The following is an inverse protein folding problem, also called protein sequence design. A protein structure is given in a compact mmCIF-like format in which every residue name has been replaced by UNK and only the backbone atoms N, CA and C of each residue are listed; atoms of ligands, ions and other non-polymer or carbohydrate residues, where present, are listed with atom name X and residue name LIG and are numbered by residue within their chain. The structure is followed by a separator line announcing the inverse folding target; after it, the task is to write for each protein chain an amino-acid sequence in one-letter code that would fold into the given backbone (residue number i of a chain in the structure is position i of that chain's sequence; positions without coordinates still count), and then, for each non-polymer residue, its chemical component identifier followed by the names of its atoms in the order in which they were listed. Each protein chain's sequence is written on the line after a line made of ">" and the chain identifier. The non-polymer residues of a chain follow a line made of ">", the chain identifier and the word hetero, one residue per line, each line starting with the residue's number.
data_IF_059799125622
#
_entry.id   IF_059799125622
#
_cell.length_a   1.000
_cell.length_b   1.000
_cell.length_c   1.000
_cell.angle_alpha   90.00
_cell.angle_beta   90.00
_cell.angle_gamma   90.00
#
_symmetry.space_group_name_H-M   'P 1'
#
loop_
_entity.id
_entity.type
_entity.pdbx_description
1 polymer ?
#
# COMPACT_ATOMS: atom_id res chain seq x y z
N UNK A 1 -16.86 18.29 4.99
CA UNK A 1 -16.17 16.90 4.23
C UNK A 1 -15.21 16.30 5.18
N UNK A 2 -13.83 16.79 5.97
CA UNK A 2 -12.72 16.78 6.30
C UNK A 2 -13.20 16.46 7.73
N UNK A 3 -14.07 17.52 8.49
CA UNK A 3 -13.74 17.06 9.53
C UNK A 3 -14.91 15.48 10.37
N UNK A 4 -15.61 15.36 8.93
CA UNK A 4 -16.74 14.19 8.57
C UNK A 4 -16.29 12.66 8.88
N UNK A 5 -14.84 12.80 7.59
CA UNK A 5 -14.10 11.68 7.57
C UNK A 5 -13.20 11.39 8.48
N UNK A 6 -12.89 12.67 9.01
CA UNK A 6 -11.81 12.03 10.51
C UNK A 6 -12.89 11.01 11.55
N UNK A 7 -13.58 11.79 11.88
CA UNK A 7 -14.68 11.79 13.11
C UNK A 7 -15.08 9.80 12.59
N UNK A 8 -15.57 9.75 11.30
CA UNK A 8 -16.19 8.71 10.87
C UNK A 8 -15.01 7.39 11.38
N UNK A 9 -13.62 7.97 10.95
CA UNK A 9 -12.45 7.05 10.90
C UNK A 9 -12.09 6.68 12.72
N UNK A 10 -12.24 7.62 13.50
CA UNK A 10 -12.17 7.63 14.64
C UNK A 10 -13.22 6.64 15.75
N UNK A 11 -14.88 6.99 15.05
CA UNK A 11 -15.51 6.38 15.69
C UNK A 11 -15.59 4.34 15.39
N UNK A 12 -14.85 4.62 13.82
CA UNK A 12 -14.72 3.48 13.36
C UNK A 12 -13.57 2.44 14.10
N UNK A 13 -12.49 3.00 14.53
CA UNK A 13 -11.87 2.27 15.81
C UNK A 13 -11.92 2.23 17.24
N UNK A 14 -12.72 3.28 17.23
CA UNK A 14 -13.47 2.46 18.78
C UNK A 14 -14.47 1.55 18.67
N UNK A 15 -15.29 1.43 17.74
CA UNK A 15 -16.29 0.17 17.66
C UNK A 15 -15.74 -1.04 17.23
N UNK A 16 -14.46 -1.28 16.51
CA UNK A 16 -13.95 -2.23 16.03
C UNK A 16 -13.09 -2.74 17.40
N UNK A 17 -12.70 -1.64 18.26
CA UNK A 17 -12.13 -1.87 19.24
C UNK A 17 -12.76 -2.85 20.16
N UNK A 18 -14.48 -2.01 20.14
CA UNK A 18 -14.98 -2.54 21.15
C UNK A 18 -15.75 -4.40 21.02
N UNK A 19 -16.31 -4.10 19.37
CA UNK A 19 -16.37 -5.77 18.65
C UNK A 19 -15.15 -6.18 19.55
N UNK A 20 -13.98 -6.02 18.94
CA UNK A 20 -12.78 -7.16 19.08
C UNK A 20 -12.82 -7.67 20.08
N UNK A 21 -12.88 -6.55 21.55
CA UNK A 21 -12.99 -7.24 22.97
C UNK A 21 -14.35 -7.76 23.76
N UNK A 22 -15.38 -7.77 22.59
CA UNK A 22 -16.35 -8.55 23.10
C UNK A 22 -16.42 -9.75 22.71
N UNK A 23 -15.74 -9.78 21.11
CA UNK A 23 -15.58 -11.33 20.63
C UNK A 23 -14.55 -12.20 21.56
N UNK A 24 -13.60 -11.12 22.00
CA UNK A 24 -12.32 -12.04 22.58
C UNK A 24 -13.07 -12.55 23.92
N UNK A 25 -13.81 -11.81 24.79
CA UNK A 25 -14.00 -12.03 26.02
C UNK A 25 -15.06 -13.02 25.85
N UNK A 26 -16.12 -13.33 24.62
CA UNK A 26 -16.91 -14.10 23.96
C UNK A 26 -16.35 -15.80 23.40
N UNK A 27 -15.48 -15.15 23.14
CA UNK A 27 -14.76 -16.46 22.72
C UNK A 27 -13.94 -17.59 24.08
N UNK A 28 -13.45 -16.45 24.81
CA UNK A 28 -13.06 -17.25 26.12
C UNK A 28 -13.54 -17.51 26.81
N UNK A 29 -15.02 -17.00 27.24
CA UNK A 29 -15.90 -17.76 28.13
C UNK A 29 -16.61 -19.02 27.86
N UNK A 30 -17.05 -19.07 26.03
CA UNK A 30 -17.12 -20.36 25.60
C UNK A 30 -15.94 -21.46 25.58
N UNK A 31 -15.01 -21.46 24.87
CA UNK A 31 -14.05 -22.26 25.32
C UNK A 31 -14.04 -22.83 26.61
N UNK A 32 -13.98 -21.92 27.25
CA UNK A 32 -13.87 -22.26 28.66
C UNK A 32 -14.94 -23.08 29.22
N UNK A 33 -16.04 -23.54 28.65
CA UNK A 33 -17.31 -23.92 28.68
C UNK A 33 -17.53 -25.32 27.63
N UNK A 34 -16.69 -25.30 26.47
CA UNK A 34 -16.71 -26.23 25.63
C UNK A 34 -15.53 -27.05 25.03
N UNK A 35 -15.30 -28.03 25.43
CA UNK A 35 -14.37 -28.71 25.51
C UNK A 35 -13.55 -29.17 24.05
N UNK A 36 -14.53 -29.00 23.25
CA UNK A 36 -13.94 -29.80 21.54
C UNK A 36 -14.04 -29.05 20.27
N UNK A 37 -14.10 -27.78 20.64
CA UNK A 37 -14.45 -27.00 19.19
C UNK A 37 -13.30 -26.22 18.50
N UNK A 38 -12.85 -25.40 19.83
CA UNK A 38 -11.32 -24.01 19.06
C UNK A 38 -10.22 -24.01 20.42
N UNK A 39 -9.54 -24.41 19.73
CA UNK A 39 -8.05 -24.27 20.55
C UNK A 39 -7.07 -23.30 20.45
N UNK A 40 -7.15 -22.23 21.80
CA UNK A 40 -6.72 -21.06 21.21
C UNK A 40 -5.28 -21.29 21.33
N UNK A 41 -4.69 -22.35 21.59
CA UNK A 41 -3.17 -21.88 21.89
C UNK A 41 -2.67 -22.79 21.00
N UNK A 42 -3.45 -23.13 20.19
CA UNK A 42 -2.91 -23.76 18.69
C UNK A 42 -2.91 -22.99 17.71
N UNK A 43 -3.96 -22.14 17.78
CA UNK A 43 -4.89 -21.33 16.58
C UNK A 43 -4.01 -19.64 16.51
N UNK A 44 -3.69 -19.35 17.82
CA UNK A 44 -2.84 -18.01 18.20
C UNK A 44 -1.20 -18.12 17.68
N UNK A 45 -0.86 -18.96 18.55
CA UNK A 45 0.72 -18.80 18.13
C UNK A 45 1.83 -19.10 16.83
N UNK A 46 0.25 -20.15 15.69
CA UNK A 46 1.03 -19.62 14.09
C UNK A 46 1.37 -18.59 13.64
N UNK A 47 -0.31 -17.42 14.01
CA UNK A 47 -0.35 -16.36 13.39
C UNK A 47 0.82 -15.14 14.28
N UNK A 48 0.39 -15.25 15.36
CA UNK A 48 1.54 -14.48 15.80
C UNK A 48 2.87 -15.07 15.61
N UNK A 49 3.78 -15.84 15.19
CA UNK A 49 4.60 -16.02 14.22
C UNK A 49 4.74 -15.92 13.65
N UNK A 50 3.70 -15.70 12.40
CA UNK A 50 3.35 -15.13 11.20
C UNK A 50 3.62 -13.42 11.32
N UNK A 51 2.99 -13.13 11.97
CA UNK A 51 3.19 -11.83 12.09
C UNK A 51 4.36 -10.89 12.28
N UNK A 52 4.97 -11.89 13.22
CA UNK A 52 6.26 -11.18 13.50
C UNK A 52 7.15 -11.37 12.67
N UNK A 53 7.24 -12.25 11.69
CA UNK A 53 7.73 -12.82 10.76
C UNK A 53 7.82 -11.43 9.73
N UNK A 54 6.56 -11.81 9.22
CA UNK A 54 6.16 -10.41 8.32
C UNK A 54 6.88 -9.41 8.67
N UNK A 55 7.19 -8.77 9.83
CA UNK A 55 7.76 -7.45 10.52
C UNK A 55 9.24 -7.76 10.04
N UNK A 56 9.71 -8.36 10.62
CA UNK A 56 11.37 -8.81 10.27
C UNK A 56 11.47 -8.66 8.65
N UNK A 57 10.92 -9.77 7.69
CA UNK A 57 10.67 -9.82 6.63
C UNK A 57 11.03 -8.17 5.74
N UNK A 58 9.66 -7.54 6.68
CA UNK A 58 9.05 -6.20 5.85
C UNK A 58 10.16 -5.11 5.79
N UNK A 59 10.71 -5.43 6.97
CA UNK A 59 12.42 -4.39 7.30
C UNK A 59 13.52 -4.88 6.84
N UNK A 60 13.91 -6.09 6.67
CA UNK A 60 14.69 -6.38 5.80
C UNK A 60 14.45 -6.40 4.20
N UNK A 61 13.30 -6.34 3.83
CA UNK A 61 12.90 -6.32 2.60
C UNK A 61 13.42 -4.61 2.05
N UNK A 62 12.65 -3.75 3.24
CA UNK A 62 13.23 -2.20 3.18
C UNK A 62 14.32 -1.91 2.78
N UNK A 63 15.43 -2.53 4.21
CA UNK A 63 17.11 -2.85 3.91
C UNK A 63 17.40 -3.17 2.37
N UNK A 64 17.19 -4.20 2.11
CA UNK A 64 17.85 -4.90 0.81
C UNK A 64 17.40 -3.77 -0.62
N UNK A 65 15.98 -3.04 -0.61
CA UNK A 65 15.45 -2.18 -1.39
C UNK A 65 16.42 -0.72 -1.17
N UNK A 66 17.17 -0.46 0.02
CA UNK A 66 17.63 0.72 0.31
C UNK A 66 18.76 0.36 -0.10
N UNK A 67 19.51 -0.92 0.00
CA UNK A 67 20.91 -0.76 -0.28
C UNK A 67 21.16 -1.17 -2.08
N UNK A 68 20.31 -2.39 -2.25
CA UNK A 68 20.49 -2.76 -3.56
C UNK A 68 19.42 -2.95 -4.28
N UNK A 69 19.05 -1.88 -4.93
CA UNK A 69 17.12 -1.50 -5.90
C UNK A 69 17.17 -2.39 -6.88
N UNK A 70 18.04 -2.70 -7.67
CA UNK A 70 18.24 -3.32 -8.69
C UNK A 70 17.56 -4.86 -8.20
N UNK A 71 18.51 -5.52 -7.23
CA UNK A 71 18.47 -7.06 -6.14
C UNK A 71 16.54 -7.25 -6.02
N UNK A 72 16.20 -6.16 -5.19
CA UNK A 72 15.20 -5.68 -4.65
C UNK A 72 13.88 -6.20 -5.91
N UNK A 73 14.36 -4.99 -6.99
CA UNK A 73 13.02 -5.53 -8.08
C UNK A 73 13.27 -7.00 -8.69
N UNK A 74 14.44 -7.33 -8.95
CA UNK A 74 14.32 -8.40 -9.70
C UNK A 74 13.81 -9.31 -8.51
N UNK A 75 13.96 -9.65 -7.30
CA UNK A 75 13.85 -11.00 -5.97
C UNK A 75 11.92 -10.57 -6.33
N UNK A 76 11.74 -9.23 -6.36
CA UNK A 76 10.16 -9.07 -6.05
C UNK A 76 9.62 -9.89 -6.98
N UNK A 77 9.85 -9.50 -8.08
CA UNK A 77 9.29 -9.91 -9.52
C UNK A 77 9.49 -11.21 -9.87
N UNK A 78 10.44 -11.67 -9.32
CA UNK A 78 10.76 -13.29 -9.80
C UNK A 78 9.84 -14.11 -8.80
N UNK A 79 9.57 -13.63 -7.85
CA UNK A 79 8.78 -14.63 -6.37
C UNK A 79 7.52 -14.56 -7.29
N UNK A 80 6.96 -14.06 -7.83
CA UNK A 80 5.78 -13.84 -8.52
C UNK A 80 5.36 -15.49 -9.61
N UNK A 81 4.28 -15.55 -9.37
CA UNK A 81 3.66 -16.77 -10.50
C UNK A 81 3.87 -16.45 -11.87
N UNK A 82 3.16 -15.36 -12.48
CA UNK A 82 3.29 -14.29 -13.88
C UNK A 82 4.92 -13.91 -14.43
N UNK A 83 5.37 -14.72 -15.41
CA UNK A 83 6.40 -14.26 -16.02
C UNK A 83 5.80 -12.79 -16.46
N UNK A 84 5.62 -11.95 -15.30
CA UNK A 84 5.88 -10.19 -15.90
C UNK A 84 7.26 -10.19 -15.69
N UNK A 85 8.49 -10.45 -15.43
CA UNK A 85 9.82 -10.27 -15.63
C UNK A 85 10.04 -10.63 -17.48
N UNK A 86 9.58 -11.21 -18.16
CA UNK A 86 9.98 -11.55 -19.32
C UNK A 86 9.16 -10.09 -20.23
N UNK A 87 8.36 -9.12 -19.69
CA UNK A 87 7.03 -8.53 -20.09
C UNK A 87 7.63 -7.09 -20.07
N UNK A 88 8.38 -6.96 -18.94
CA UNK A 88 8.84 -5.67 -18.37
C UNK A 88 10.43 -5.30 -18.34
N UNK A 89 11.40 -6.17 -18.95
CA UNK A 89 12.58 -5.77 -19.30
C UNK A 89 13.15 -4.57 -19.09
N UNK A 90 12.60 -4.04 -20.58
CA UNK A 90 13.27 -2.44 -20.87
C UNK A 90 12.97 -1.13 -19.85
N UNK A 91 11.84 -1.53 -18.84
CA UNK A 91 11.35 -0.51 -17.85
C UNK A 91 12.14 -0.51 -16.61
N UNK A 92 13.24 -2.17 -16.29
CA UNK A 92 13.93 -2.13 -15.40
C UNK A 92 15.14 -0.91 -14.87
N UNK A 93 15.51 -0.68 -16.07
CA UNK A 93 17.06 0.19 -15.56
C UNK A 93 16.39 1.51 -15.29
N UNK A 94 15.43 1.76 -15.70
CA UNK A 94 14.80 3.09 -15.37
C UNK A 94 13.89 2.91 -13.66
N UNK A 95 13.49 1.99 -13.25
CA UNK A 95 12.59 1.54 -12.31
C UNK A 95 13.94 1.62 -11.17
N UNK A 96 14.93 1.12 -11.31
CA UNK A 96 16.46 1.17 -10.57
C UNK A 96 16.91 2.44 -10.59
N UNK A 97 16.68 3.01 -11.27
CA UNK A 97 17.47 4.22 -11.58
C UNK A 97 16.53 5.13 -10.76
N UNK A 98 15.56 5.23 -11.05
CA UNK A 98 14.57 6.58 -10.13
C UNK A 98 14.42 6.04 -8.41
N UNK A 99 14.65 4.26 -8.01
CA UNK A 99 14.81 3.92 -6.51
C UNK A 99 16.33 4.26 -5.76
N UNK A 100 16.92 4.29 -7.23
CA UNK A 100 18.24 5.46 -6.82
C UNK A 100 18.08 6.64 -6.34
N UNK A 101 17.09 7.16 -6.96
CA UNK A 101 17.14 8.79 -6.46
C UNK A 101 16.41 8.57 -4.64
N UNK A 102 15.81 7.47 -3.95
CA UNK A 102 15.16 7.52 -2.85
C UNK A 102 16.76 7.26 -2.13
N UNK A 103 17.53 6.23 -2.63
CA UNK A 103 18.44 6.05 -1.39
C UNK A 103 19.79 7.00 -1.27
N UNK A 104 19.60 7.94 -2.29
CA UNK A 104 20.94 9.20 -2.53
C UNK A 104 20.87 10.29 -1.22
N UNK A 105 19.48 10.49 -0.77
CA UNK A 105 19.51 11.22 0.21
C UNK A 105 17.63 10.72 1.22
N UNK A 106 17.94 9.93 2.16
CA UNK A 106 16.96 9.37 2.77
C UNK A 106 17.08 10.74 3.81
N UNK A 107 15.34 10.72 3.89
CA UNK A 107 14.84 12.27 5.09
C UNK A 107 15.19 11.56 6.30
N UNK A 108 16.03 12.59 7.47
CA UNK A 108 16.26 12.20 8.79
C UNK A 108 15.12 11.66 9.20
N UNK A 109 15.74 9.99 10.01
CA UNK A 109 14.73 9.65 10.84
C UNK A 109 13.88 8.51 10.08
N UNK A 110 14.19 8.70 8.53
CA UNK A 110 12.83 7.65 7.97
C UNK A 110 12.92 6.40 8.52
N UNK A 111 14.16 5.67 8.93
CA UNK A 111 14.31 4.15 9.18
C UNK A 111 13.20 4.36 10.58
N UNK A 112 13.31 5.38 11.65
CA UNK A 112 12.90 5.14 12.73
C UNK A 112 11.55 5.29 12.46
N UNK A 113 10.81 6.34 11.44
CA UNK A 113 8.93 6.27 11.27
C UNK A 113 9.01 4.83 10.87
N UNK A 114 9.56 4.12 9.99
CA UNK A 114 9.22 2.95 8.90
C UNK A 114 8.86 1.94 10.47
N UNK A 115 9.87 1.80 11.28
CA UNK A 115 9.90 0.67 11.98
C UNK A 115 9.02 1.29 13.34
N UNK A 116 8.62 2.65 13.36
CA UNK A 116 7.40 2.69 14.56
C UNK A 116 6.10 2.27 13.81
N UNK A 117 6.03 2.66 12.42
CA UNK A 117 4.78 1.86 11.24
C UNK A 117 4.64 0.77 11.35
N UNK A 118 5.92 -0.34 11.57
CA UNK A 118 5.59 -1.38 11.59
C UNK A 118 5.19 -2.07 13.02
N UNK A 119 5.75 -1.75 13.50
CA UNK A 119 5.69 -1.92 14.87
C UNK A 119 3.89 -1.58 15.31
N UNK A 120 3.31 -0.43 14.90
CA UNK A 120 2.43 -0.08 15.54
C UNK A 120 1.25 -0.89 14.14
N UNK A 121 1.83 -1.48 12.89
CA UNK A 121 0.98 -2.09 12.30
C UNK A 121 1.11 -3.61 12.93
N UNK A 122 2.30 -4.71 14.00
CA UNK A 122 2.18 -5.38 14.34
C UNK A 122 1.28 -5.90 15.49
N UNK A 123 1.23 -4.80 16.71
CA UNK A 123 0.21 -4.52 17.80
C UNK A 123 -1.31 -4.79 17.24
N UNK A 124 -1.55 -3.82 16.21
CA UNK A 124 -2.67 -3.75 15.47
C UNK A 124 -3.01 -4.60 15.29
N UNK A 125 -2.58 -5.57 14.10
CA UNK A 125 -2.74 -6.96 13.47
C UNK A 125 -2.57 -8.05 14.75
N UNK A 126 -2.32 -7.99 15.79
CA UNK A 126 -2.26 -8.86 17.13
C UNK A 126 -3.86 -8.90 17.70
N UNK A 127 -3.82 -7.39 18.10
CA UNK A 127 -4.87 -7.12 18.32
C UNK A 127 -6.54 -7.75 17.76
N UNK A 128 -6.47 -7.33 16.55
CA UNK A 128 -7.56 -7.97 15.70
C UNK A 128 -7.65 -9.13 15.60
N UNK A 129 -6.44 -9.66 15.66
CA UNK A 129 -6.17 -11.48 15.79
C UNK A 129 -7.00 -11.97 16.55
N UNK A 130 -7.15 -11.56 17.71
CA UNK A 130 -7.98 -11.80 19.15
C UNK A 130 -9.04 -11.85 18.70
N UNK A 131 -9.70 -11.17 18.08
CA UNK A 131 -11.30 -10.84 17.52
C UNK A 131 -11.64 -11.88 16.81
N UNK A 132 -10.91 -12.12 15.86
CA UNK A 132 -11.03 -12.85 15.18
C UNK A 132 -11.03 -14.44 15.32
N UNK A 133 -10.04 -14.63 16.34
CA UNK A 133 -10.14 -15.94 17.45
C UNK A 133 -11.21 -15.96 18.13
N UNK A 134 -11.87 -15.35 18.54
CA UNK A 134 -13.07 -15.18 19.41
C UNK A 134 -14.31 -15.32 18.57
N UNK A 135 -14.38 -14.86 17.24
CA UNK A 135 -15.47 -15.36 16.73
C UNK A 135 -14.79 -16.47 15.97
N UNK A 136 -14.40 -17.21 15.61
CA UNK A 136 -13.87 -18.39 15.44
C UNK A 136 -13.89 -19.42 16.54
N UNK A 137 -14.15 -19.28 17.88
CA UNK A 137 -14.62 -20.18 18.89
C UNK A 137 -15.88 -20.68 18.82
N UNK A 138 -16.47 -19.46 18.81
CA UNK A 138 -18.33 -19.71 18.51
C UNK A 138 -18.86 -20.16 17.59
N UNK A 139 -18.40 -19.87 16.18
CA UNK A 139 -19.01 -20.80 14.86
C UNK A 139 -19.76 -20.24 14.51
N UNK A 140 -20.68 -19.13 14.85
CA UNK A 140 -22.32 -19.03 14.44
C UNK A 140 -22.18 -18.32 12.83
N UNK A 141 -23.35 -18.10 12.37
CA UNK A 141 -23.40 -17.79 10.98
C UNK A 141 -22.95 -16.18 11.18
N UNK A 142 -23.08 -14.93 12.10
CA UNK A 142 -23.07 -14.29 12.40
C UNK A 142 -21.42 -13.96 12.85
N UNK A 143 -20.53 -14.75 13.35
CA UNK A 143 -19.15 -14.50 13.68
C UNK A 143 -18.23 -14.72 12.17
N UNK A 144 -19.17 -15.09 10.70
CA UNK A 144 -18.64 -14.95 9.68
C UNK A 144 -18.68 -13.31 9.35
N UNK A 145 -19.63 -12.67 9.26
CA UNK A 145 -20.17 -11.35 9.45
C UNK A 145 -19.23 -10.29 10.00
N UNK A 146 -19.27 -10.68 11.21
CA UNK A 146 -17.97 -10.14 12.26
C UNK A 146 -16.68 -10.00 11.93
N UNK A 147 -15.88 -11.44 11.17
CA UNK A 147 -14.94 -11.52 10.47
C UNK A 147 -14.52 -10.40 9.28
N UNK A 148 -15.77 -10.80 8.61
CA UNK A 148 -15.60 -9.27 7.23
C UNK A 148 -15.34 -8.47 7.98
N UNK A 149 -16.73 -7.78 8.81
CA UNK A 149 -16.31 -6.49 9.17
C UNK A 149 -15.22 -6.52 9.63
N UNK A 150 -14.45 -6.92 10.44
CA UNK A 150 -13.06 -7.12 11.10
C UNK A 150 -11.98 -7.25 10.08
N UNK A 151 -11.97 -7.80 8.85
CA UNK A 151 -11.36 -7.50 7.67
C UNK A 151 -11.27 -6.81 6.96
N UNK A 152 -12.61 -6.08 6.50
CA UNK A 152 -12.75 -4.65 5.92
C UNK A 152 -11.75 -3.51 6.30
N UNK A 153 -12.41 -3.37 8.00
CA UNK A 153 -11.88 -2.29 9.03
C UNK A 153 -10.40 -2.59 8.84
N UNK A 154 -10.02 -3.64 9.05
CA UNK A 154 -8.53 -4.00 8.89
C UNK A 154 -7.71 -3.40 7.44
N UNK A 155 -8.65 -3.85 6.76
CA UNK A 155 -7.48 -2.98 5.26
C UNK A 155 -7.44 -1.91 5.25
N UNK A 156 -8.89 -1.24 5.28
CA UNK A 156 -8.98 0.34 5.56
C UNK A 156 -8.14 1.31 6.69
N UNK A 157 -7.82 0.61 7.41
CA UNK A 157 -7.11 0.83 8.54
C UNK A 157 -5.30 1.18 8.28
N UNK A 158 -5.02 -0.29 7.93
CA UNK A 158 -3.73 -0.59 7.29
C UNK A 158 -3.69 0.63 6.36
N UNK A 159 -4.37 0.60 5.25
CA UNK A 159 -4.82 1.41 4.11
C UNK A 159 -4.29 3.05 4.47
N UNK A 160 -5.04 3.28 5.59
CA UNK A 160 -4.75 4.94 6.34
C UNK A 160 -3.15 4.96 7.07
N UNK A 161 -2.58 3.76 7.12
CA UNK A 161 -1.34 3.59 8.15
C UNK A 161 -0.51 4.10 7.07
N UNK A 162 -0.29 3.42 5.62
CA UNK A 162 0.27 3.41 4.71
C UNK A 162 0.45 4.92 4.52
N UNK A 163 -0.64 5.29 4.38
CA UNK A 163 -0.94 7.02 3.02
C UNK A 163 -0.54 7.76 4.30
N UNK A 164 -0.49 7.95 5.25
CA UNK A 164 -0.29 8.62 6.50
C UNK A 164 1.41 8.81 6.55
N UNK A 165 1.65 7.79 6.83
CA UNK A 165 3.19 7.89 6.64
C UNK A 165 3.76 8.03 5.02
N UNK A 166 3.03 7.82 3.73
CA UNK A 166 3.72 8.25 2.89
C UNK A 166 3.39 9.96 2.51
N UNK A 167 2.59 10.72 3.05
CA UNK A 167 2.07 11.84 2.91
C UNK A 167 3.43 12.67 3.81
N UNK A 168 3.29 11.89 5.30
CA UNK A 168 4.48 12.80 5.82
C UNK A 168 6.12 12.99 5.17
N UNK A 169 6.15 11.71 4.49
CA UNK A 169 7.62 11.61 3.82
C UNK A 169 7.73 12.42 2.76
N UNK A 170 6.61 12.33 1.82
CA UNK A 170 6.50 13.06 0.45
C UNK A 170 6.50 14.64 0.37
N UNK A 171 5.82 14.89 2.00
CA UNK A 171 5.92 16.56 2.43
C UNK A 171 7.78 16.72 2.27
N UNK A 172 8.05 16.00 3.30
CA UNK A 172 9.74 16.48 4.02
C UNK A 172 10.48 16.40 2.66
N UNK A 173 10.25 15.34 1.40
CA UNK A 173 10.77 15.08 0.17
C UNK A 173 10.61 15.90 -0.75
N UNK A 174 9.22 16.47 -1.14
CA UNK A 174 8.79 17.72 -1.69
C UNK A 174 9.70 18.93 -1.33
N UNK A 175 9.32 18.94 -0.18
CA UNK A 175 10.44 19.93 0.74
C UNK A 175 11.80 20.36 0.15
N UNK A 176 12.48 19.41 0.30
CA UNK A 176 13.98 19.07 -0.13
C UNK A 176 14.46 19.55 -1.53
N UNK A 177 13.51 18.92 -2.52
CA UNK A 177 13.62 19.26 -4.00
C UNK A 177 12.83 20.42 -4.84
N UNK A 178 12.24 21.12 -3.72
CA UNK A 178 11.56 22.25 -4.30
C UNK A 178 12.24 23.41 -4.19
N UNK A 179 12.53 23.45 -2.91
CA UNK A 179 13.38 24.42 -2.13
C UNK A 179 14.63 23.97 -1.67
N UNK A 180 15.19 23.25 -1.88
CA UNK A 180 16.63 22.91 -1.20
C UNK A 180 16.06 22.67 0.86
N UNK A 181 15.05 22.89 0.93
CA UNK A 181 14.95 22.62 2.64
C UNK A 181 14.57 21.63 3.13
N UNK A 182 15.72 21.40 3.99
CA UNK A 182 15.54 20.03 5.14
C UNK A 182 14.35 20.37 6.09
N UNK A 183 13.63 19.90 6.38
CA UNK A 183 12.47 19.88 7.30
C UNK A 183 12.36 18.85 8.02
N UNK A 184 12.48 19.25 9.47
CA UNK A 184 12.30 18.31 10.36
C UNK A 184 10.63 16.98 10.08
N UNK A 185 11.22 15.86 9.97
CA UNK A 185 10.36 14.86 9.59
C UNK A 185 9.31 14.52 11.13
N UNK A 186 9.18 15.00 11.63
CA UNK A 186 8.63 14.85 13.20
C UNK A 186 7.60 15.69 13.37
N UNK A 187 8.31 17.09 13.18
CA UNK A 187 7.23 18.24 12.84
C UNK A 187 6.18 18.03 11.82
N UNK A 188 7.06 17.47 10.77
CA UNK A 188 6.17 17.45 9.13
C UNK A 188 4.98 16.02 9.78
N UNK A 189 5.12 14.70 10.69
CA UNK A 189 4.09 13.81 11.11
C UNK A 189 3.39 14.69 11.55
N UNK A 190 3.88 15.20 12.98
CA UNK A 190 2.56 16.28 13.94
C UNK A 190 1.61 16.48 13.46
N UNK A 191 2.20 17.58 12.35
CA UNK A 191 0.85 18.22 11.53
C UNK A 191 0.10 17.52 10.44
N UNK A 192 1.01 16.38 9.86
CA UNK A 192 -0.32 15.51 9.16
C UNK A 192 -1.01 14.52 9.96
N UNK A 193 -1.01 14.28 11.26
CA UNK A 193 -1.62 13.83 12.04
C UNK A 193 -2.67 14.83 12.58
N UNK A 194 -2.66 16.02 12.99
CA UNK A 194 -3.43 16.89 13.76
C UNK A 194 -4.36 17.46 12.20
N UNK A 195 -3.92 17.90 11.28
CA UNK A 195 -4.81 18.66 10.05
C UNK A 195 -4.77 17.64 9.09
N UNK A 196 -4.40 16.66 9.23
CA UNK A 196 -4.65 15.60 7.05
C UNK A 196 -5.35 14.45 7.52
N UNK A 197 -5.52 14.07 8.47
CA UNK A 197 -6.28 12.68 8.86
C UNK A 197 -7.34 12.41 8.02
N UNK A 198 -8.64 13.41 8.04
CA UNK A 198 -9.60 13.26 7.38
C UNK A 198 -9.77 13.05 6.09
N UNK A 199 -8.63 14.31 5.21
CA UNK A 199 -8.12 14.17 4.01
C UNK A 199 -7.44 12.49 3.41
N UNK A 200 -6.52 12.11 4.48
CA UNK A 200 -5.58 11.18 4.15
C UNK A 200 -7.10 9.89 4.27
N UNK A 201 -7.92 9.80 4.74
CA UNK A 201 -8.91 8.80 5.02
C UNK A 201 -9.86 8.91 3.86
N UNK A 202 -10.18 9.66 3.02
CA UNK A 202 -10.75 9.78 1.92
C UNK A 202 -9.89 9.27 0.91
N UNK A 203 -8.66 9.87 0.90
CA UNK A 203 -7.65 9.17 -0.46
C UNK A 203 -7.49 7.76 0.04
N UNK A 204 -7.30 6.83 1.18
CA UNK A 204 -6.85 5.62 1.64
C UNK A 204 -8.61 4.57 1.15
N UNK A 205 -9.80 5.31 1.26
CA UNK A 205 -11.01 4.54 0.88
C UNK A 205 -11.09 4.65 -1.28
N UNK A 206 -10.72 5.91 -1.28
CA UNK A 206 -10.95 5.83 -3.05
C UNK A 206 -10.10 5.17 -3.97
N UNK A 207 -8.67 5.76 -3.81
CA UNK A 207 -7.19 5.18 -4.34
C UNK A 207 -7.41 3.69 -4.24
N UNK A 208 -7.59 2.68 -3.47
CA UNK A 208 -7.62 1.53 -3.65
C UNK A 208 -8.60 0.59 -4.52
N UNK A 209 -10.07 1.78 -4.50
CA UNK A 209 -11.04 0.89 -5.71
C UNK A 209 -10.80 1.69 -6.81
N UNK A 210 -10.15 2.72 -7.23
CA UNK A 210 -9.69 3.41 -8.34
C UNK A 210 -9.05 2.50 -8.92
N UNK A 211 -7.85 2.37 -8.15
CA UNK A 211 -6.83 0.95 -8.50
C UNK A 211 -7.16 -0.01 -8.56
N UNK A 212 -8.48 -0.74 -8.14
CA UNK A 212 -9.33 -2.31 -8.72
C UNK A 212 -9.71 -2.15 -10.12
N UNK A 213 -10.39 -0.45 -10.38
CA UNK A 213 -11.21 -0.31 -11.32
C UNK A 213 -10.05 -0.24 -12.68
N UNK A 214 -8.36 0.44 -12.80
CA UNK A 214 -8.17 0.43 -13.54
C UNK A 214 -7.43 -0.72 -13.87
N UNK A 215 -7.49 -1.68 -12.86
CA UNK A 215 -6.68 -3.40 -12.87
C UNK A 215 -7.78 -4.23 -13.81
N UNK A 216 -8.97 -3.97 -13.32
CA UNK A 216 -9.37 -4.61 -14.60
C UNK A 216 -9.91 -4.01 -15.42
N UNK A 217 -9.57 -2.94 -15.78
CA UNK A 217 -9.68 -2.27 -17.51
C UNK A 217 -8.35 -2.66 -18.13
N UNK A 218 -8.06 -3.04 -17.86
CA UNK A 218 -6.30 -3.14 -18.52
C UNK A 218 -6.43 -4.86 -18.92
N UNK A 219 -7.12 -5.41 -18.02
CA UNK A 219 -7.29 -7.33 -17.78
C UNK A 219 -8.12 -7.36 -18.73
N UNK A 220 -9.09 -6.73 -18.70
CA UNK A 220 -10.39 -6.44 -19.78
C UNK A 220 -10.07 -6.28 -21.30
N UNK A 221 -8.60 -5.02 -21.81
CA UNK A 221 -8.24 -4.49 -22.93
C UNK A 221 -7.52 -5.41 -22.81
N UNK A 222 -6.77 -6.44 -22.41
CA UNK A 222 -5.67 -7.25 -22.86
C UNK A 222 -6.85 -8.82 -23.61
N UNK A 223 -7.76 -8.97 -22.56
CA UNK A 223 -8.64 -10.04 -23.25
C UNK A 223 -9.31 -9.80 -24.62
N UNK A 224 -9.54 -8.85 -24.70
CA UNK A 224 -10.26 -7.88 -25.63
C UNK A 224 -9.94 -7.97 -27.41
N UNK A 225 -8.31 -8.39 -27.55
CA UNK A 225 -7.47 -8.88 -28.57
C UNK A 225 -7.90 -9.36 -29.69
N UNK A 226 -9.04 -10.55 -29.48
CA UNK A 226 -9.87 -11.32 -30.37
C UNK A 226 -11.20 -10.77 -30.62
N UNK A 227 -11.70 -10.10 -31.50
CA UNK A 227 -13.28 -10.15 -32.20
C UNK A 227 -14.05 -10.20 -31.65
N UNK A 228 -14.68 -9.07 -31.17
CA UNK A 228 -15.86 -8.35 -30.79
C UNK A 228 -16.15 -7.02 -30.97
N UNK A 229 -16.72 -6.54 -31.71
CA UNK A 229 -16.88 -5.12 -31.77
C UNK A 229 -17.65 -4.47 -30.67
N UNK A 230 -18.96 -5.54 -29.79
CA UNK A 230 -19.66 -5.08 -28.87
C UNK A 230 -18.88 -4.98 -27.20
N UNK A 231 -17.64 -5.82 -27.08
CA UNK A 231 -16.56 -5.35 -26.25
C UNK A 231 -16.27 -4.33 -26.46
N UNK A 232 -16.00 -3.60 -27.53
CA UNK A 232 -15.12 -2.42 -27.69
C UNK A 232 -15.67 -1.23 -27.17
N UNK A 233 -17.33 -1.05 -27.72
CA UNK A 233 -17.76 0.11 -26.86
C UNK A 233 -17.45 0.26 -25.26
N UNK A 234 -17.82 -1.44 -24.57
CA UNK A 234 -17.93 -0.93 -22.94
C UNK A 234 -16.39 -0.98 -23.09
N UNK A 235 -15.73 -1.25 -23.46
CA UNK A 235 -14.33 -1.00 -23.07
C UNK A 235 -13.70 0.79 -23.50
N UNK A 236 -14.58 1.51 -23.80
CA UNK A 236 -14.17 2.61 -24.31
C UNK A 236 -15.05 3.34 -23.65
N UNK A 237 -16.00 3.13 -22.96
CA UNK A 237 -16.85 3.75 -21.68
C UNK A 237 -15.92 3.38 -20.42
N UNK A 238 -15.29 2.13 -20.28
CA UNK A 238 -14.69 1.77 -19.01
C UNK A 238 -13.35 2.39 -18.94
N UNK A 239 -13.16 2.30 -20.03
CA UNK A 239 -11.28 3.64 -19.97
C UNK A 239 -12.38 5.31 -19.87
N UNK A 240 -12.86 5.35 -20.39
CA UNK A 240 -12.91 6.94 -20.02
C UNK A 240 -13.66 7.33 -18.61
N UNK A 241 -14.32 6.37 -17.84
CA UNK A 241 -14.42 6.33 -16.90
C UNK A 241 -13.56 6.13 -15.71
N UNK A 242 -12.36 5.54 -15.95
CA UNK A 242 -11.04 4.94 -15.63
C UNK A 242 -10.18 6.33 -15.60
N UNK A 243 -10.24 6.74 -16.79
CA UNK A 243 -9.60 8.45 -16.96
C UNK A 243 -10.30 9.73 -16.21
N UNK A 244 -11.49 9.82 -15.95
CA UNK A 244 -12.01 10.48 -14.91
C UNK A 244 -11.76 10.17 -13.68
N UNK A 245 -11.66 8.74 -13.24
CA UNK A 245 -11.39 9.02 -12.02
C UNK A 245 -10.07 9.18 -11.96
N UNK A 246 -9.03 8.46 -12.14
CA UNK A 246 -7.43 8.76 -12.28
C UNK A 246 -6.94 10.83 -12.12
N UNK A 247 -8.01 11.39 -12.66
CA UNK A 247 -7.78 12.42 -12.32
C UNK A 247 -8.19 13.20 -11.07
N UNK A 248 -9.02 12.39 -10.34
CA UNK A 248 -9.59 12.87 -9.19
C UNK A 248 -9.34 12.13 -7.97
N UNK A 249 -8.86 10.66 -7.85
CA UNK A 249 -8.19 10.00 -7.24
C UNK A 249 -7.07 8.79 -7.65
N UNK A 250 -6.08 9.79 -7.54
CA UNK A 250 -4.46 9.12 -7.77
C UNK A 250 -3.34 9.31 -6.53
N UNK A 251 -2.71 8.62 -6.74
CA UNK A 251 -1.78 8.35 -5.53
C UNK A 251 -0.82 9.62 -5.27
N UNK A 252 -0.48 10.31 -6.54
CA UNK A 252 0.35 11.32 -6.03
C UNK A 252 -0.72 12.69 -5.64
N UNK A 253 -1.87 12.78 -5.72
CA UNK A 253 -2.43 14.01 -4.96
C UNK A 253 -2.22 13.96 -3.47
N UNK A 254 -1.54 12.81 -2.94
CA UNK A 254 -1.19 12.92 -1.28
C UNK A 254 -0.31 13.43 -1.03
N UNK A 255 0.69 13.97 -2.17
CA UNK A 255 1.90 14.79 -2.04
C UNK A 255 1.65 16.40 -2.25
N UNK A 256 0.60 16.82 -2.93
CA UNK A 256 -0.03 18.05 -2.68
C UNK A 256 -1.09 18.10 -1.43
N UNK A 257 -1.60 17.17 -0.73
CA UNK A 257 -2.54 16.64 0.32
C UNK A 257 -1.82 17.14 1.24
N UNK A 258 0.02 16.90 1.23
CA UNK A 258 0.92 16.84 2.27
C UNK A 258 1.74 18.51 2.37
N UNK A 259 1.60 18.86 1.03
CA UNK A 259 2.56 20.11 1.02
C UNK A 259 1.88 20.95 0.98
N UNK A 260 0.51 21.30 0.24
CA UNK A 260 -0.33 22.49 0.03
C UNK A 260 -1.45 22.36 1.33
N UNK A 261 -1.81 21.93 1.71
CA UNK A 261 -2.72 21.60 2.86
C UNK A 261 -4.39 21.52 1.95
N UNK A 262 -4.50 20.82 0.80
CA UNK A 262 -5.35 21.08 0.15
C UNK A 262 -6.32 19.70 -0.07
N UNK A 263 -7.82 19.76 -0.70
CA UNK A 263 -8.47 18.34 0.08
C UNK A 263 -7.96 17.16 -1.03
N UNK A 264 -8.30 16.04 -0.76
CA UNK A 264 -7.37 14.83 -1.67
C UNK A 264 -8.12 15.17 -2.77
N UNK A 265 -9.30 15.30 -3.28
CA UNK A 265 -9.57 14.99 -4.97
C UNK A 265 -8.82 15.94 -5.43
N UNK A 266 -9.38 17.68 -4.95
CA UNK A 266 -8.68 18.76 -5.49
C UNK A 266 -6.68 18.70 -5.87
N UNK A 267 -6.14 17.92 -4.60
CA UNK A 267 -4.73 17.74 -4.46
C UNK A 267 -4.26 16.59 -6.04
N UNK A 268 -5.42 15.56 -6.01
CA UNK A 268 -5.26 14.63 -7.27
C UNK A 268 -5.62 15.17 -8.29
N UNK A 269 -6.82 16.45 -8.79
CA UNK A 269 -6.48 16.85 -9.79
C UNK A 269 -5.57 17.76 -10.32
N UNK A 270 -5.15 18.69 -9.45
CA UNK A 270 -4.41 19.66 -9.66
C UNK A 270 -2.71 18.87 -10.16
N UNK A 271 -2.41 17.92 -9.21
CA UNK A 271 -0.93 16.96 -9.72
C UNK A 271 -1.12 16.56 -10.98
N UNK A 272 -2.18 15.60 -10.98
CA UNK A 272 -2.72 15.40 -12.67
C UNK A 272 -2.73 16.16 -14.10
N UNK A 273 -3.40 17.17 -13.83
CA UNK A 273 -3.05 18.43 -14.45
C UNK A 273 -1.25 19.08 -14.54
N UNK A 274 -0.69 19.56 -13.43
CA UNK A 274 0.58 19.44 -13.58
C UNK A 274 1.52 18.75 -14.70
N UNK A 275 1.10 17.31 -14.39
CA UNK A 275 1.71 15.90 -14.82
C UNK A 275 1.51 16.59 -16.54
N UNK A 276 0.09 16.71 -17.17
CA UNK A 276 -0.52 17.03 -18.45
C UNK A 276 0.24 18.00 -19.20
N UNK A 277 0.56 19.22 -18.39
CA UNK A 277 1.23 20.40 -18.37
C UNK A 277 2.77 20.27 -19.12
N UNK A 278 3.50 19.28 -18.14
CA UNK A 278 4.65 19.06 -18.09
C UNK A 278 5.34 17.73 -18.98
N UNK A 279 3.70 17.23 -20.09
CA UNK A 279 4.12 16.08 -20.22
C UNK A 279 4.61 15.05 -19.90
N UNK A 280 4.47 14.90 -18.71
CA UNK A 280 4.95 13.39 -17.90
C UNK A 280 3.69 12.32 -18.09
N UNK A 281 2.86 12.57 -18.75
CA UNK A 281 1.72 10.97 -18.60
C UNK A 281 2.36 9.69 -19.58
N UNK A 282 3.39 9.56 -20.46
CA UNK A 282 3.52 8.54 -21.04
C UNK A 282 4.82 7.80 -19.62
N UNK A 283 5.35 8.78 -19.10
CA UNK A 283 6.44 8.49 -17.97
C UNK A 283 5.74 8.26 -16.79
N UNK A 284 4.58 8.70 -16.46
CA UNK A 284 3.70 7.83 -15.31
C UNK A 284 3.24 6.52 -15.41
N UNK A 285 2.46 6.76 -16.62
CA UNK A 285 2.09 5.14 -16.67
C UNK A 285 2.76 4.00 -17.08
N UNK A 286 4.78 4.36 -17.39
CA UNK A 286 5.83 3.13 -17.51
C UNK A 286 6.25 3.31 -16.13
N UNK A 287 5.75 3.93 -15.39
CA UNK A 287 6.10 3.75 -13.60
C UNK A 287 6.13 2.68 -13.44
N UNK A 288 7.04 1.72 -12.40
CA UNK A 288 7.29 0.28 -11.87
C UNK A 288 7.25 0.75 -10.44
N UNK A 289 6.69 1.65 -9.52
CA UNK A 289 7.18 1.58 -8.48
C UNK A 289 5.71 1.33 -8.04
N UNK A 290 4.79 1.42 -8.42
CA UNK A 290 3.76 1.19 -8.13
C UNK A 290 3.58 -0.88 -7.96
N UNK A 291 3.60 -1.46 -8.70
CA UNK A 291 3.47 -2.69 -9.16
C UNK A 291 4.52 -3.39 -8.45
N UNK A 292 5.59 -2.84 -7.98
CA UNK A 292 7.03 -3.14 -7.37
C UNK A 292 6.75 -3.34 -5.85
N UNK A 293 5.87 -2.17 -5.54
CA UNK A 293 5.28 -2.50 -4.00
C UNK A 293 3.99 -3.52 -3.70
N UNK A 294 3.26 -4.00 -4.63
CA UNK A 294 2.11 -4.48 -4.83
C UNK A 294 2.93 -5.74 -4.92
N UNK A 295 3.80 -6.40 -5.60
CA UNK A 295 4.93 -7.53 -5.86
C UNK A 295 5.40 -7.71 -4.53
N UNK A 296 6.00 -7.16 -3.77
CA UNK A 296 6.87 -7.28 -2.06
C UNK A 296 5.71 -7.67 -1.97
N UNK A 297 4.33 -6.95 -1.55
CA UNK A 297 3.37 -7.33 -0.19
C UNK A 297 2.65 -8.73 -0.48
N UNK A 298 3.07 -9.43 -2.02
CA UNK A 298 2.73 -10.34 -1.89
C UNK A 298 3.29 -11.37 -1.98
N UNK A 299 4.60 -11.39 -2.53
CA UNK A 299 5.83 -11.96 -1.55
C UNK A 299 6.04 -12.14 -0.54
N UNK A 300 5.92 -11.01 0.41
CA UNK A 300 6.58 -10.76 1.71
C UNK A 300 4.86 -11.99 2.49
N UNK A 301 3.76 -11.31 1.78
CA UNK A 301 1.98 -12.27 2.44
C UNK A 301 2.49 -13.65 2.20
N UNK A 302 3.16 -14.31 1.08
CA UNK A 302 3.58 -15.63 0.73
C UNK A 302 4.48 -16.34 1.70
N UNK A 303 5.68 -15.89 1.99
CA UNK A 303 6.26 -15.88 2.72
C UNK A 303 5.46 -16.55 4.25
N UNK A 304 4.89 -15.06 4.58
CA UNK A 304 4.44 -15.30 5.95
C UNK A 304 3.23 -17.17 6.08
N UNK A 305 2.31 -17.28 4.76
CA UNK A 305 1.65 -17.83 4.65
C UNK A 305 1.93 -19.32 4.85
N UNK A 306 3.79 -19.46 4.12
CA UNK A 306 4.77 -20.84 4.47
C UNK A 306 4.69 -20.75 5.97
N UNK A 307 5.30 -19.61 6.41
CA UNK A 307 5.56 -19.71 7.83
C UNK A 307 4.19 -20.30 8.70
N UNK A 308 3.24 -19.65 8.54
CA UNK A 308 2.21 -19.69 9.73
C UNK A 308 1.57 -21.10 9.29
N UNK A 309 0.83 -21.24 7.83
CA UNK A 309 0.77 -22.44 7.21
C UNK A 309 1.19 -23.71 7.64
N UNK A 310 2.66 -23.97 7.59
CA UNK A 310 3.40 -24.88 7.88
C UNK A 310 3.37 -25.13 9.45
N UNK A 311 3.55 -24.07 10.12
CA UNK A 311 3.56 -24.26 11.60
C UNK A 311 2.41 -25.15 12.02
N UNK A 312 1.31 -24.39 11.56
CA UNK A 312 -0.20 -24.88 11.40
C UNK A 312 -0.95 -25.95 10.89
N UNK A 313 -0.26 -26.64 10.27
CA UNK A 313 -0.08 -28.00 9.46
C UNK A 313 0.58 -29.26 10.61
N UNK A 314 1.63 -28.49 10.90
CA UNK A 314 2.39 -29.74 12.02
C UNK A 314 1.43 -29.68 13.39
N UNK A 315 0.97 -28.45 13.80
CA UNK A 315 -0.01 -29.03 15.11
C UNK A 315 -1.32 -29.40 14.91
N UNK A 316 -2.19 -28.73 13.89
CA UNK A 316 -3.37 -29.05 13.70
C UNK A 316 -4.12 -28.76 11.82
N UNK A 317 -4.01 -29.64 11.46
CA UNK A 317 -4.44 -29.40 9.63
C UNK A 317 -5.92 -28.17 10.19
N UNK A 318 -6.58 -28.61 10.77
CA UNK A 318 -7.83 -28.07 10.52
C UNK A 318 -8.03 -27.02 10.35
N UNK A 319 -7.22 -26.13 11.12
CA UNK A 319 -6.84 -24.53 11.04
C UNK A 319 -5.93 -23.65 9.99
N UNK A 320 -5.12 -24.91 8.99
CA UNK A 320 -4.08 -24.47 8.48
C UNK A 320 -4.63 -23.84 7.63
N UNK A 321 -5.53 -24.08 6.82
CA UNK A 321 -6.25 -23.12 5.90
C UNK A 321 -6.49 -21.76 6.28
N UNK A 322 -7.58 -21.43 7.18
CA UNK A 322 -7.85 -20.02 8.12
C UNK A 322 -6.46 -19.23 8.33
N UNK A 323 -5.24 -19.96 9.15
CA UNK A 323 -4.06 -19.34 9.65
C UNK A 323 -3.33 -18.84 8.61
N UNK A 324 -3.16 -19.37 7.56
CA UNK A 324 -2.48 -19.43 5.92
C UNK A 324 -3.33 -17.76 5.44
N UNK A 325 -4.55 -17.74 5.62
CA UNK A 325 -5.04 -16.86 4.86
C UNK A 325 -5.10 -15.51 5.33
N UNK A 326 -5.19 -15.66 7.08
CA UNK A 326 -4.71 -14.11 7.71
C UNK A 326 -3.27 -13.68 7.67
N UNK A 327 -2.14 -15.13 7.72
CA UNK A 327 -1.15 -14.55 7.55
C UNK A 327 -0.76 -13.75 6.47
N UNK A 328 -0.86 -14.54 5.58
CA UNK A 328 -0.99 -13.85 4.02
C UNK A 328 -1.64 -12.43 4.26
N UNK A 329 -2.24 -12.08 4.32
CA UNK A 329 -2.78 -10.43 4.93
C UNK A 329 -1.96 -9.56 5.57
N UNK A 330 -1.99 -10.31 6.85
CA UNK A 330 -0.99 -9.99 7.97
C UNK A 330 0.55 -9.38 6.93
N UNK A 331 1.11 -10.41 5.97
CA UNK A 331 2.30 -10.10 5.86
C UNK A 331 2.37 -8.67 4.39
N UNK A 332 1.01 -9.12 3.50
CA UNK A 332 1.07 -7.92 2.54
C UNK A 332 0.65 -6.94 2.88
N UNK A 333 -0.15 -6.43 4.24
CA UNK A 333 -0.13 -5.14 4.66
C UNK A 333 0.76 -4.21 5.07
N UNK A 334 1.34 -5.12 6.10
CA UNK A 334 2.96 -4.69 6.85
C UNK A 334 4.11 -4.28 6.33
N UNK A 335 4.08 -5.43 4.57
CA UNK A 335 5.03 -4.90 4.06
C UNK A 335 4.92 -3.47 3.01
N UNK A 336 2.88 -3.40 2.62
CA UNK A 336 2.85 -2.58 2.10
C UNK A 336 3.09 -1.16 2.50
N UNK A 337 2.83 -1.57 3.87
CA UNK A 337 3.26 -0.13 4.98
C UNK A 337 4.66 0.28 4.96
N UNK A 338 6.04 -0.94 5.00
CA UNK A 338 7.43 -0.36 4.86
C UNK A 338 7.64 0.40 4.05
N UNK A 339 7.00 -0.16 2.55
CA UNK A 339 7.54 0.27 1.14
C UNK A 339 6.99 1.78 1.07
N UNK A 340 6.02 2.45 2.08
CA UNK A 340 5.24 3.17 1.84
C UNK A 340 6.23 4.32 1.59
N UNK A 341 7.49 4.85 2.43
CA UNK A 341 8.64 5.77 2.25
C UNK A 341 9.36 5.88 1.15
N UNK A 342 9.42 4.48 0.50
CA UNK A 342 10.52 4.48 -1.29
C UNK A 342 9.46 5.41 -1.94
N UNK A 343 8.20 4.69 -1.70
CA UNK A 343 6.91 5.23 -3.11
C UNK A 343 6.66 6.73 -2.71
N UNK A 344 6.36 7.18 -1.56
CA UNK A 344 6.42 8.53 -1.10
C UNK A 344 7.58 9.40 -1.61
N UNK A 345 8.86 9.02 -1.70
CA UNK A 345 9.96 9.56 -1.98
C UNK A 345 9.97 10.05 -3.46
N UNK A 346 9.67 8.92 -4.75
CA UNK A 346 9.71 8.49 -5.56
C UNK A 346 8.41 9.53 -6.40
N UNK A 347 7.38 9.60 -4.93
CA UNK A 347 6.22 10.73 -6.03
C UNK A 347 6.68 12.03 -5.66
N UNK A 348 7.14 12.25 -4.96
CA UNK A 348 7.07 13.64 -4.32
C UNK A 348 8.71 14.11 -5.36
N UNK A 349 9.47 13.01 -5.71
CA UNK A 349 10.36 13.54 -7.18
C UNK A 349 9.58 13.84 -8.40
N UNK A 350 8.80 13.21 -8.96
CA UNK A 350 7.70 13.32 -10.18
C UNK A 350 7.01 14.70 -9.91
N UNK A 351 6.49 14.80 -9.16
CA UNK A 351 5.66 15.92 -8.68
C UNK A 351 6.26 16.78 -8.76
N UNK A 352 7.36 17.46 -7.84
CA UNK A 352 8.11 18.80 -7.61
C UNK A 352 8.99 18.37 -9.02
N UNK A 353 9.46 17.71 -9.50
CA UNK A 353 9.82 17.80 -11.14
C UNK A 353 9.11 18.47 -12.04
N UNK A 354 7.33 18.12 -12.00
CA UNK A 354 6.23 18.47 -12.84
C UNK A 354 6.03 20.27 -12.70
N UNK A 355 5.95 20.45 -11.25
CA UNK A 355 5.71 21.44 -11.08
C UNK A 355 7.12 22.71 -11.43
N UNK A 356 8.20 22.45 -11.66
CA UNK A 356 9.16 23.53 -12.16
C UNK A 356 10.27 22.46 -12.65
N UNK A 357 10.21 22.17 -13.94
CA UNK A 357 10.96 21.39 -14.74
C UNK A 357 12.19 21.63 -15.48
N UNK A 358 12.75 23.10 -14.75
CA UNK A 358 13.81 23.54 -14.98
C UNK A 358 14.36 24.42 -14.03
N UNK A 359 14.32 23.31 -13.14
CA UNK A 359 15.21 23.74 -11.57
C UNK A 359 16.22 22.95 -11.60
N UNK A 360 17.14 23.64 -11.46
CA UNK A 360 18.84 23.03 -11.14
C UNK A 360 18.96 22.49 -10.13
N UNK A 361 18.05 21.79 -9.65
CA UNK A 361 18.19 20.98 -8.49
C UNK A 361 17.87 19.61 -8.68
N UNK A 362 17.15 19.40 -10.27
CA UNK A 362 17.03 17.73 -10.73
C UNK A 362 18.25 17.81 -11.33
N UNK A 363 18.65 16.22 -11.71
CA UNK A 363 19.21 15.23 -12.29
C UNK A 363 18.62 15.04 -13.98
N UNK A 364 19.42 14.90 -14.90
CA UNK A 364 19.27 14.13 -16.26
C UNK A 364 18.26 12.70 -16.16
N UNK A 365 17.92 12.48 -14.71
CA UNK A 365 16.95 11.06 -14.86
C UNK A 365 15.80 11.35 -15.77
N UNK A 366 15.16 12.08 -15.19
CA UNK A 366 13.91 12.41 -15.72
C UNK A 366 14.19 13.05 -17.46
N UNK A 367 14.64 13.99 -18.10
CA UNK A 367 14.97 13.91 -19.13
C UNK A 367 15.06 13.35 -20.27
N UNK A 368 16.01 12.20 -20.09
CA UNK A 368 16.53 11.68 -20.36
C UNK A 368 15.78 10.26 -20.56
N UNK A 369 14.78 9.62 -19.80
CA UNK A 369 13.89 8.60 -19.85
C UNK A 369 12.81 9.23 -20.42
N UNK A 370 12.15 10.50 -20.70
CA UNK A 370 11.21 11.11 -21.70
C UNK A 370 11.90 10.86 -23.01
N UNK A 371 13.49 11.55 -23.65
CA UNK A 371 13.64 11.23 -24.85
C UNK A 371 13.61 9.61 -25.32
N UNK A 372 14.00 8.87 -24.25
CA UNK A 372 14.01 7.45 -25.17
C UNK A 372 12.42 7.01 -25.31
N UNK A 373 11.67 7.87 -24.70
CA UNK A 373 9.92 7.37 -24.67
C UNK A 373 9.88 7.29 -25.77
N UNK A 374 9.90 8.90 -26.09
CA UNK A 374 10.03 9.70 -27.57
C UNK A 374 10.17 9.15 -28.57
N UNK A 375 11.32 8.35 -28.80
CA UNK A 375 12.32 7.37 -29.90
C UNK A 375 11.63 6.62 -29.72
N UNK A 376 10.80 5.64 -29.03
CA UNK A 376 10.44 4.42 -29.11
C UNK A 376 9.11 4.57 -29.95
N UNK A 377 8.18 5.96 -29.68
CA UNK A 377 6.69 5.94 -29.65
C UNK A 377 6.59 6.70 -31.29
N UNK A 378 7.86 7.10 -31.87
CA UNK A 378 8.13 7.96 -33.40
C UNK A 378 8.78 6.88 -34.21
N UNK A 379 8.99 5.62 -33.66
CA UNK A 379 9.35 4.52 -34.66
C UNK A 379 8.20 3.43 -34.55
#
# INVERSE_FOLDING_TARGET
>A
MRKLFQIIFYIQLILISILVIVLTIRGFVYAARSTNHFRPEKWYPPLLGSAASAGIVSYLWEWISFHDPSKAIKTALWCDPIPLYLLVNPRFDYATKILTVYTSFPPDKTATFVILSIITCLVYSSFLVTGIGGATATGTGLDILFIIVILLTYTWTMQVIKNMLYVTISRVRYMNFACGADMNTWIAFRDTVQHLVGRVCIGSAVVPVIGTIRGSARVMKSVVGGTDEFLFSCADCYSRVASTLITYGNRWGFVHVGVYNKGFMQASADTWGAFKTAELIPLIDSDLTGAFCFFSGVAVGSICTLVGGTWALAIHKSYATEVSIYAFFIGYFICRVALASQQACVSAYYVAYAENPQSLQFDATIPVRIQELLQRYNV
#
